data_IF_899530942920
#
_entry.id   IF_899530942920
#
_cell.length_a   1.000
_cell.length_b   1.000
_cell.length_c   1.000
_cell.angle_alpha   90.00
_cell.angle_beta   90.00
_cell.angle_gamma   90.00
#
_symmetry.space_group_name_H-M   'P 1'
#
loop_
_entity.id
_entity.type
_entity.pdbx_description
1 polymer ?
#
# COMPACT_ATOMS: atom_id res chain seq x y z
N UNK A 1 0.51 -15.12 18.17
CA UNK A 1 0.01 -14.67 17.15
C UNK A 1 0.24 -15.04 15.90
N UNK A 2 -0.88 -14.61 14.72
CA UNK A 2 -0.35 -14.87 13.12
C UNK A 2 -0.71 -13.43 12.53
N UNK A 3 0.33 -13.28 11.78
CA UNK A 3 0.13 -11.73 10.87
C UNK A 3 -0.44 -12.52 9.65
N UNK A 4 -1.48 -11.49 8.82
CA UNK A 4 -2.08 -11.84 7.40
C UNK A 4 -1.78 -10.40 6.56
N UNK A 5 -0.25 -10.41 5.97
CA UNK A 5 -0.57 -9.31 4.82
C UNK A 5 -1.21 -9.17 3.70
N UNK A 6 -2.26 -8.18 3.55
CA UNK A 6 -2.67 -7.96 2.19
C UNK A 6 -2.58 -6.68 1.47
N UNK A 7 -1.70 -6.62 0.31
CA UNK A 7 -1.74 -5.79 -0.81
C UNK A 7 -2.88 -5.54 -1.21
N UNK A 8 -3.00 -3.79 -1.29
CA UNK A 8 -4.48 -3.78 -2.16
C UNK A 8 -4.42 -4.03 -3.79
N UNK A 9 -5.78 -4.19 -4.01
CA UNK A 9 -6.06 -4.79 -5.23
C UNK A 9 -5.61 -3.59 -6.76
N UNK A 10 -5.70 -3.59 -7.91
CA UNK A 10 -5.15 -3.34 -8.55
C UNK A 10 -5.79 -1.74 -9.26
N UNK A 11 -5.39 -1.19 -9.08
CA UNK A 11 -5.78 -0.08 -9.38
C UNK A 11 -6.04 0.99 -10.87
N UNK A 12 -6.82 1.74 -10.93
CA UNK A 12 -6.92 2.51 -12.42
C UNK A 12 -5.62 2.94 -12.79
N UNK A 13 -4.45 3.36 -11.57
CA UNK A 13 -3.15 4.07 -12.26
C UNK A 13 -2.26 2.85 -12.00
N UNK A 14 -2.69 1.68 -11.52
CA UNK A 14 -1.48 0.65 -11.83
C UNK A 14 -1.78 0.38 -13.34
N UNK A 15 -3.06 0.28 -13.72
CA UNK A 15 -3.47 -0.10 -15.03
C UNK A 15 -2.94 0.56 -16.34
N UNK A 16 -2.63 2.03 -15.93
CA UNK A 16 -1.86 2.98 -17.22
C UNK A 16 -0.43 3.32 -16.50
N UNK A 17 0.06 2.53 -15.72
CA UNK A 17 1.30 2.47 -15.15
C UNK A 17 1.56 4.11 -14.79
N UNK A 18 1.18 4.75 -13.66
CA UNK A 18 1.22 5.78 -13.14
C UNK A 18 1.78 5.52 -11.80
N UNK A 19 2.76 6.01 -11.43
CA UNK A 19 3.47 6.12 -9.89
C UNK A 19 2.56 6.93 -8.96
N UNK A 20 2.18 5.90 -8.28
CA UNK A 20 1.25 6.48 -6.84
C UNK A 20 2.64 6.35 -5.70
N UNK A 21 1.72 7.00 -4.36
CA UNK A 21 2.58 6.96 -3.20
C UNK A 21 1.32 7.22 -2.17
N UNK A 22 1.07 8.99 -1.97
CA UNK A 22 0.03 9.11 -0.73
C UNK A 22 -0.76 9.99 -2.35
N UNK A 23 -0.90 9.87 -3.73
CA UNK A 23 -1.72 10.17 -4.38
C UNK A 23 -2.45 8.87 -4.53
N UNK A 24 -3.64 9.37 -4.91
CA UNK A 24 -4.94 8.13 -4.53
C UNK A 24 -5.47 7.44 -5.96
N UNK A 25 -5.91 6.75 -6.50
CA UNK A 25 -6.96 5.83 -7.20
C UNK A 25 -7.49 4.70 -7.27
N UNK A 26 -8.81 4.97 -7.19
CA UNK A 26 -9.52 3.96 -6.81
C UNK A 26 -8.92 2.57 -7.48
N UNK A 27 -9.60 1.36 -6.88
CA UNK A 27 -9.62 -0.16 -7.69
C UNK A 27 -10.19 0.14 -8.91
N UNK A 28 -9.13 -0.88 -9.90
CA UNK A 28 -10.10 -0.67 -11.08
C UNK A 28 -11.20 -2.60 -10.81
N UNK A 29 -11.99 -2.48 -11.53
CA UNK A 29 -12.36 -3.75 -11.97
C UNK A 29 -11.67 -5.10 -11.77
N UNK A 30 -10.61 -5.61 -12.28
CA UNK A 30 -9.51 -6.19 -11.97
C UNK A 30 -9.16 -6.41 -10.72
N UNK A 31 -9.14 -5.02 -10.26
CA UNK A 31 -8.32 -5.22 -8.82
C UNK A 31 -9.83 -5.39 -7.72
N UNK A 32 -10.60 -4.91 -8.02
CA UNK A 32 -12.30 -5.40 -7.03
C UNK A 32 -12.62 -7.03 -7.52
N UNK A 33 -12.01 -7.57 -8.38
CA UNK A 33 -12.38 -9.30 -8.30
C UNK A 33 -10.82 -10.11 -7.72
N UNK A 34 -9.98 -9.25 -7.96
CA UNK A 34 -8.55 -9.82 -7.20
C UNK A 34 -8.83 -9.63 -5.47
N UNK A 35 -9.42 -8.66 -5.17
CA UNK A 35 -9.54 -8.49 -3.65
C UNK A 35 -10.84 -9.63 -2.99
N UNK A 36 -11.91 -9.55 -4.26
CA UNK A 36 -12.69 -10.40 -3.68
C UNK A 36 -12.38 -11.97 -3.73
N UNK A 37 -11.83 -12.46 -4.51
CA UNK A 37 -11.06 -13.47 -4.41
C UNK A 37 -9.88 -13.82 -3.26
N UNK A 38 -9.22 -12.85 -2.98
CA UNK A 38 -8.53 -12.88 -1.49
C UNK A 38 -9.65 -13.27 -0.11
N UNK A 39 -10.64 -12.02 -0.45
CA UNK A 39 -11.92 -12.30 0.54
C UNK A 39 -12.19 -14.02 1.08
N UNK A 40 -12.64 -14.24 -0.04
CA UNK A 40 -13.02 -15.74 -0.08
C UNK A 40 -12.24 -16.73 0.41
N UNK A 41 -10.82 -16.21 0.13
CA UNK A 41 -9.81 -17.35 0.58
C UNK A 41 -9.24 -17.26 1.97
N UNK A 42 -9.65 -15.75 2.25
CA UNK A 42 -9.48 -15.36 3.95
C UNK A 42 -10.90 -15.45 4.96
N UNK A 43 -12.03 -16.53 4.12
CA UNK A 43 -13.16 -16.84 4.81
C UNK A 43 -12.46 -17.81 5.96
N UNK A 44 -11.97 -19.02 5.90
CA UNK A 44 -11.70 -19.90 6.91
C UNK A 44 -10.65 -19.04 8.01
N UNK A 45 -10.36 -17.97 7.84
CA UNK A 45 -9.39 -17.67 9.09
C UNK A 45 -10.27 -16.78 10.04
N UNK A 46 -10.28 -16.76 11.06
CA UNK A 46 -10.82 -16.09 12.05
C UNK A 46 -9.54 -14.71 12.17
N UNK A 47 -10.11 -13.51 11.86
CA UNK A 47 -9.40 -12.49 12.16
C UNK A 47 -10.37 -11.58 13.08
N UNK A 48 -8.99 -11.32 14.42
CA UNK A 48 -9.52 -10.98 15.82
C UNK A 48 -9.16 -9.03 15.62
N UNK A 49 -8.43 -8.88 15.02
CA UNK A 49 -8.04 -6.90 14.60
C UNK A 49 -7.75 -7.01 13.14
N UNK A 50 -8.05 -6.12 12.13
CA UNK A 50 -7.84 -5.70 10.89
C UNK A 50 -7.24 -4.35 10.94
N UNK A 51 -6.18 -3.50 10.20
CA UNK A 51 -5.32 -2.82 10.30
C UNK A 51 -5.14 -1.91 8.70
N UNK A 52 -5.74 -0.95 8.58
CA UNK A 52 -5.52 -0.57 6.95
C UNK A 52 -4.59 1.19 7.12
N UNK A 53 -4.13 0.71 6.15
CA UNK A 53 -3.39 2.48 5.12
C UNK A 53 -4.17 3.33 5.72
N UNK A 54 -4.83 4.56 5.35
CA UNK A 54 -5.18 5.94 5.45
C UNK A 54 -5.58 5.92 3.18
N UNK A 55 -5.15 5.49 2.92
CA UNK A 55 -4.83 5.57 1.25
C UNK A 55 -6.14 4.50 0.88
N UNK A 56 -7.17 5.53 0.15
CA UNK A 56 -8.45 5.41 -0.60
C UNK A 56 -8.27 3.35 -1.20
N UNK A 57 -7.08 2.55 -2.05
CA UNK A 57 -7.10 2.39 -2.41
C UNK A 57 -6.76 0.70 -1.32
N UNK A 58 -6.40 1.22 -0.35
CA UNK A 58 -6.00 0.36 0.92
C UNK A 58 -7.69 0.13 1.36
N UNK A 59 -8.03 1.13 2.26
CA UNK A 59 -9.56 1.03 2.30
C UNK A 59 -10.42 0.51 1.98
N UNK A 60 -10.25 0.76 0.44
CA UNK A 60 -11.15 -0.10 -0.49
C UNK A 60 -11.31 -1.56 -0.63
N UNK A 61 -9.54 -2.06 -0.26
CA UNK A 61 -9.38 -3.28 -0.35
C UNK A 61 -9.92 -4.04 1.61
N UNK A 62 -9.73 -3.21 2.16
CA UNK A 62 -10.22 -3.83 3.42
C UNK A 62 -11.62 -4.23 3.92
N UNK A 63 -12.25 -2.90 3.18
CA UNK A 63 -13.77 -2.81 2.92
C UNK A 63 -14.43 -3.99 2.35
N UNK A 64 -13.66 -4.21 1.41
CA UNK A 64 -14.21 -5.53 0.09
C UNK A 64 -13.55 -7.11 1.28
N UNK A 65 -12.61 -7.46 1.81
CA UNK A 65 -12.40 -8.21 2.43
C UNK A 65 -13.22 -8.56 4.01
N UNK A 66 -13.40 -7.17 4.56
CA UNK A 66 -13.75 -6.92 6.44
C UNK A 66 -15.25 -7.30 6.41
N UNK A 67 -16.10 -6.58 4.89
CA UNK A 67 -17.83 -6.82 4.79
C UNK A 67 -18.22 -7.83 5.11
N UNK A 68 -18.05 -9.41 5.40
CA UNK A 68 -18.65 -10.49 5.51
C UNK A 68 -18.28 -11.06 6.69
N UNK A 69 -17.42 -10.27 7.21
CA UNK A 69 -16.50 -10.41 9.34
C UNK A 69 -17.64 -9.77 10.07
N UNK A 70 -18.19 -8.44 10.01
CA UNK A 70 -18.68 -7.84 10.81
C UNK A 70 -17.40 -6.79 11.41
N UNK A 71 -16.21 -6.93 11.49
CA UNK A 71 -15.03 -6.52 11.39
C UNK A 71 -14.85 -4.73 11.32
N UNK A 72 -14.59 -4.08 11.92
CA UNK A 72 -13.89 -2.48 11.17
C UNK A 72 -12.66 -2.46 11.69
N UNK A 73 -11.73 -1.70 10.34
CA UNK A 73 -10.49 -1.55 10.22
C UNK A 73 -10.45 -0.54 11.14
N UNK A 74 -9.26 -0.49 12.10
CA UNK A 74 -8.33 0.21 12.27
C UNK A 74 -7.40 0.94 11.21
N UNK A 75 -7.37 2.28 11.42
CA UNK A 75 -6.61 3.30 10.46
C UNK A 75 -5.38 3.18 11.05
N UNK A 76 -4.20 2.71 10.26
CA UNK A 76 -3.12 3.47 10.66
C UNK A 76 -2.21 4.49 9.89
N UNK A 77 -2.08 5.71 10.32
CA UNK A 77 -1.50 6.12 9.04
C UNK A 77 -0.04 6.44 9.00
N UNK A 78 0.64 5.64 9.57
CA UNK A 78 1.95 4.98 9.53
C UNK A 78 2.12 3.82 8.52
N UNK A 79 1.06 3.30 7.55
CA UNK A 79 1.15 2.43 6.76
C UNK A 79 0.81 2.99 5.71
N UNK A 80 1.03 4.09 5.31
CA UNK A 80 0.94 4.86 4.14
C UNK A 80 2.14 4.23 3.21
N UNK A 81 2.23 4.00 1.94
CA UNK A 81 2.93 3.69 1.35
C UNK A 81 4.12 5.47 1.03
N UNK A 82 5.30 5.19 0.43
CA UNK A 82 5.81 6.09 0.22
C UNK A 82 5.62 7.37 0.12
N UNK A 83 6.01 8.56 0.24
CA UNK A 83 5.27 9.95 -0.28
C UNK A 83 6.57 9.89 -1.68
N UNK A 84 6.27 9.92 -2.93
CA UNK A 84 6.71 10.45 -4.04
C UNK A 84 7.06 11.89 -4.47
N UNK A 85 6.10 12.62 -3.63
CA UNK A 85 6.53 13.78 -4.27
C UNK A 85 5.69 14.07 -5.40
N UNK A 86 6.83 14.79 -6.51
CA UNK A 86 5.98 15.48 -7.48
C UNK A 86 6.61 14.82 -8.75
N UNK A 87 7.04 13.42 -8.48
CA UNK A 87 7.15 12.29 -9.04
C UNK A 87 5.50 11.27 -9.15
N UNK A 88 4.68 12.03 -7.99
CA UNK A 88 3.44 11.05 -8.16
C UNK A 88 2.44 11.54 -9.65
N UNK A 89 1.67 10.50 -9.79
CA UNK A 89 1.00 10.50 -11.26
C UNK A 89 1.18 10.73 -12.29
N UNK A 90 3.38 10.54 -12.32
CA UNK A 90 4.01 10.66 -13.48
C UNK A 90 3.92 9.07 -14.20
N UNK A 91 3.84 8.43 -15.11
CA UNK A 91 4.11 7.49 -15.97
C UNK A 91 5.61 6.92 -14.87
N UNK A 92 5.64 5.42 -14.86
CA UNK A 92 6.94 4.74 -13.74
C UNK A 92 8.02 4.55 -15.47
N UNK A 93 7.53 4.68 -16.44
CA UNK A 93 8.62 4.89 -17.43
C UNK A 93 9.48 6.00 -17.89
N UNK A 94 8.83 7.05 -17.42
CA UNK A 94 9.46 8.15 -17.42
C UNK A 94 9.98 8.20 -15.79
N UNK A 95 9.57 8.00 -15.05
CA UNK A 95 10.68 7.94 -13.48
C UNK A 95 11.90 6.94 -13.61
N UNK A 96 12.20 5.90 -14.37
CA UNK A 96 13.12 5.20 -14.67
C UNK A 96 13.89 5.80 -15.69
N UNK A 97 13.39 6.24 -16.51
CA UNK A 97 14.07 7.19 -17.58
C UNK A 97 15.04 8.49 -17.26
N UNK A 98 14.44 9.12 -16.20
CA UNK A 98 14.91 10.04 -15.13
C UNK A 98 16.00 9.74 -14.11
N UNK A 99 16.29 8.51 -14.57
CA UNK A 99 17.31 7.49 -13.43
C UNK A 99 17.16 7.78 -12.07
N UNK A 100 15.88 8.27 -11.49
CA UNK A 100 15.25 8.27 -10.22
C UNK A 100 15.41 7.10 -9.59
N UNK A 101 14.86 6.04 -9.91
CA UNK A 101 14.92 4.63 -9.27
C UNK A 101 16.22 3.75 -9.73
N UNK A 102 16.59 2.95 -8.82
CA UNK A 102 17.92 2.20 -9.08
C UNK A 102 16.72 0.71 -10.24
N UNK A 103 17.81 0.43 -11.03
CA UNK A 103 17.60 -0.71 -11.64
C UNK A 103 16.64 -2.03 -10.71
N UNK A 104 17.81 -2.40 -9.68
CA UNK A 104 17.37 -3.29 -8.71
C UNK A 104 16.79 -2.33 -7.44
N UNK A 105 15.54 -1.45 -7.53
CA UNK A 105 14.81 -0.91 -6.53
C UNK A 105 14.26 -1.78 -5.44
N UNK A 106 13.76 -3.00 -5.62
CA UNK A 106 13.48 -4.24 -4.98
C UNK A 106 14.83 -4.68 -3.86
N UNK A 107 15.54 -4.67 -4.14
CA UNK A 107 17.37 -4.91 -3.40
C UNK A 107 18.26 -4.13 -2.80
N UNK A 108 17.66 -2.47 -3.32
CA UNK A 108 18.18 -1.26 -2.67
C UNK A 108 17.19 -0.41 -2.06
N UNK A 109 17.39 -0.84 -0.70
CA UNK A 109 16.41 -0.16 -0.28
C UNK A 109 17.28 1.54 -0.02
N UNK A 110 17.42 1.92 -0.58
CA UNK A 110 18.73 3.09 -0.24
C UNK A 110 18.20 4.52 -1.35
N UNK A 111 16.19 4.19 -1.26
CA UNK A 111 15.74 5.23 -1.97
C UNK A 111 15.94 6.77 -1.21
N UNK A 112 16.05 7.90 -1.95
CA UNK A 112 15.69 8.96 -1.14
C UNK A 112 14.77 10.15 -1.89
N UNK A 113 13.37 10.19 -1.43
CA UNK A 113 12.69 11.01 -2.34
C UNK A 113 12.48 12.32 -2.06
N UNK A 114 13.17 12.53 -1.05
CA UNK A 114 13.21 13.98 -0.48
C UNK A 114 13.99 15.26 -1.31
N UNK A 115 14.90 14.54 -2.18
CA UNK A 115 15.11 15.58 -3.39
C UNK A 115 13.85 16.21 -4.74
N UNK A 116 12.89 15.15 -4.06
CA UNK A 116 11.55 15.55 -4.84
C UNK A 116 10.14 16.10 -4.44
N UNK A 117 10.57 16.39 -2.98
CA UNK A 117 9.62 16.69 -2.25
C UNK A 117 8.69 15.78 -1.90
N UNK A 118 9.37 14.46 -1.70
CA UNK A 118 9.15 13.11 -1.06
C UNK A 118 9.63 12.70 0.64
N UNK A 119 9.58 11.28 0.65
CA UNK A 119 9.68 10.63 2.00
C UNK A 119 11.23 10.17 1.40
N UNK A 120 12.09 9.57 2.56
CA UNK A 120 12.86 9.12 2.68
C UNK A 120 12.52 7.48 2.79
N UNK A 121 12.55 6.40 2.52
CA UNK A 121 12.31 5.08 2.40
C UNK A 121 12.81 4.71 4.14
N UNK A 122 13.79 5.42 4.28
CA UNK A 122 14.11 4.33 5.70
C UNK A 122 13.62 4.70 7.01
N UNK A 123 12.93 6.19 6.69
CA UNK A 123 12.35 7.30 7.18
C UNK A 123 10.33 6.37 7.63
N UNK A 124 10.10 5.63 6.41
CA UNK A 124 8.86 4.90 6.58
C UNK A 124 9.23 3.78 6.85
N UNK A 125 10.68 3.19 6.43
CA UNK A 125 10.34 1.67 7.10
C UNK A 125 10.27 1.93 9.06
N UNK A 126 11.22 2.74 9.59
CA UNK A 126 10.89 2.78 10.50
C UNK A 126 9.75 2.97 11.28
N UNK A 127 8.50 4.33 10.76
CA UNK A 127 7.01 4.54 11.15
C UNK A 127 6.78 2.84 11.03
N UNK A 128 6.49 2.47 9.73
CA UNK A 128 6.11 0.71 9.88
C UNK A 128 6.65 -0.18 10.98
N UNK A 129 7.65 -0.24 11.20
CA UNK A 129 8.31 -0.67 11.94
C UNK A 129 7.70 -0.41 13.78
N UNK A 130 7.78 0.85 14.37
CA UNK A 130 7.06 1.25 15.22
C UNK A 130 5.42 0.34 14.92
N UNK A 131 4.58 0.94 14.51
CA UNK A 131 3.43 0.56 14.21
C UNK A 131 2.85 -0.59 14.44
N UNK A 132 3.70 -1.33 13.97
CA UNK A 132 3.50 -3.40 14.06
C UNK A 132 4.29 -3.59 15.40
N UNK A 133 5.25 -2.82 16.28
CA UNK A 133 5.69 -3.20 17.45
C UNK A 133 4.13 -2.97 18.31
N UNK A 134 3.83 -1.68 17.78
CA UNK A 134 2.57 -1.36 19.52
C UNK A 134 1.59 -2.01 18.85
N UNK A 135 1.50 -2.78 17.61
CA UNK A 135 0.30 -3.50 17.85
C UNK A 135 0.82 -5.18 18.64
N UNK A 136 2.22 -5.67 18.00
CA UNK A 136 2.59 -7.07 18.84
C UNK A 136 2.16 -7.06 20.59
N UNK A 137 2.53 -5.91 21.02
CA UNK A 137 2.19 -5.43 22.28
C UNK A 137 0.66 -5.72 22.99
#
# INVERSE_FOLDING_TARGET
MRFIFVRHGKTHFNEINLTQGWCDSPLSKVGIRQVESISKQLEQYQIDKAYTSLLGRAVQTANIILSKKGIEPIYEERFKEVNFGILEGISTELVRKLNIESPNWLENLDMDYRPYEGEDIHDVILKHHEALQEIIE
#
